data_IF_945856090571
#
_entry.id   IF_945856090571
#
_cell.length_a   1.000
_cell.length_b   1.000
_cell.length_c   1.000
_cell.angle_alpha   90.00
_cell.angle_beta   90.00
_cell.angle_gamma   90.00
#
_symmetry.space_group_name_H-M   'P 1'
#
loop_
_entity.id
_entity.type
_entity.pdbx_description
1 polymer ?
#
# COMPACT_ATOMS: atom_id res chain seq x y z
N UNK A 1 -2.88 -9.23 23.80
CA UNK A 1 -1.65 -9.64 23.73
C UNK A 1 -0.77 -9.04 22.90
N UNK A 2 0.17 -8.97 23.11
CA UNK A 2 1.85 -8.77 22.47
C UNK A 2 2.45 -9.67 21.82
N UNK A 3 2.29 -10.87 20.84
CA UNK A 3 3.17 -11.42 20.48
C UNK A 3 4.05 -11.28 19.64
N UNK A 4 3.94 -10.37 18.87
CA UNK A 4 4.49 -9.96 17.72
C UNK A 4 5.81 -9.08 17.13
N UNK A 5 6.02 -8.14 18.60
CA UNK A 5 7.08 -7.27 18.58
C UNK A 5 8.54 -7.06 18.30
N UNK A 6 9.28 -8.55 18.71
CA UNK A 6 10.64 -8.86 18.51
C UNK A 6 11.39 -8.67 17.41
N UNK A 7 12.47 -8.36 17.18
CA UNK A 7 12.80 -8.73 15.79
C UNK A 7 13.57 -9.63 15.39
N UNK A 8 13.56 -10.72 16.20
CA UNK A 8 13.96 -12.50 16.00
C UNK A 8 12.55 -12.94 15.78
N UNK A 9 11.40 -12.51 16.13
CA UNK A 9 10.15 -13.22 15.12
C UNK A 9 9.64 -12.69 13.75
N UNK A 10 10.40 -11.46 13.94
CA UNK A 10 10.01 -10.89 12.16
C UNK A 10 11.32 -11.55 11.41
N UNK A 11 12.64 -11.65 11.88
CA UNK A 11 13.54 -12.80 11.07
C UNK A 11 12.81 -14.10 10.87
N UNK A 12 12.42 -14.77 11.79
CA UNK A 12 12.04 -15.81 11.48
C UNK A 12 11.20 -16.24 10.40
N UNK A 13 10.01 -15.39 9.94
CA UNK A 13 8.98 -15.11 9.35
C UNK A 13 9.55 -15.28 7.83
N UNK A 14 10.46 -13.75 8.13
CA UNK A 14 11.30 -14.00 5.96
C UNK A 14 12.18 -14.95 6.29
N UNK A 15 12.77 -15.60 6.99
CA UNK A 15 12.92 -16.96 6.68
C UNK A 15 12.42 -18.36 5.81
N UNK A 16 11.18 -18.26 6.74
CA UNK A 16 10.22 -19.40 6.28
C UNK A 16 9.50 -18.84 4.82
N UNK A 17 9.29 -17.43 4.70
CA UNK A 17 8.24 -17.03 3.39
C UNK A 17 9.83 -17.06 2.41
N UNK A 18 11.16 -16.57 2.88
CA UNK A 18 12.31 -17.16 1.59
C UNK A 18 12.41 -18.75 0.85
N UNK A 19 12.11 -19.53 2.48
CA UNK A 19 12.35 -21.02 2.07
C UNK A 19 11.45 -21.78 1.31
N UNK A 20 10.24 -20.71 1.46
CA UNK A 20 8.88 -21.10 1.01
C UNK A 20 9.11 -21.01 -0.54
N UNK A 21 9.71 -19.62 -1.06
CA UNK A 21 9.86 -18.85 -2.38
C UNK A 21 11.13 -19.86 -3.28
N UNK A 22 11.90 -20.51 -2.56
CA UNK A 22 13.20 -20.82 -2.94
C UNK A 22 12.77 -22.16 -3.27
N UNK A 23 11.97 -22.83 -3.40
CA UNK A 23 11.23 -24.14 -4.11
C UNK A 23 12.02 -25.78 -2.62
N UNK A 24 12.88 -25.09 -1.42
CA UNK A 24 13.44 -26.05 -0.67
C UNK A 24 12.09 -26.58 0.01
N UNK A 25 11.09 -27.73 -0.40
CA UNK A 25 10.42 -28.25 0.04
C UNK A 25 10.65 -29.15 1.64
N UNK A 26 10.22 -28.27 2.63
CA UNK A 26 10.08 -28.88 3.74
C UNK A 26 9.57 -30.68 3.80
N UNK A 27 9.68 -31.62 4.38
CA UNK A 27 9.17 -32.42 4.18
C UNK A 27 8.26 -32.57 5.21
N UNK A 28 6.89 -32.93 4.86
CA UNK A 28 5.66 -33.38 5.52
C UNK A 28 5.68 -33.93 6.63
N UNK A 29 4.26 -33.78 7.65
CA UNK A 29 3.13 -34.80 7.08
C UNK A 29 1.45 -33.44 7.37
N UNK A 30 0.52 -33.92 6.43
CA UNK A 30 0.00 -35.14 6.64
C UNK A 30 -1.57 -34.66 5.59
N UNK A 31 -2.37 -35.87 5.00
CA UNK A 31 -2.55 -35.73 3.93
C UNK A 31 -4.39 -35.30 4.40
N UNK A 32 -4.96 -34.43 3.26
CA UNK A 32 -6.34 -34.28 3.28
C UNK A 32 -6.73 -33.56 2.03
N UNK A 33 -7.52 -34.52 0.62
CA UNK A 33 -7.82 -34.29 -0.38
C UNK A 33 -9.70 -34.39 -0.28
N UNK A 34 -9.89 -33.88 -1.56
CA UNK A 34 -10.08 -33.26 -2.59
C UNK A 34 -9.71 -32.22 -3.00
N UNK A 35 -9.28 -31.10 -4.04
CA UNK A 35 -9.50 -30.59 -5.33
C UNK A 35 -10.70 -29.86 -5.45
N UNK A 36 -10.91 -28.51 -4.89
CA UNK A 36 -11.10 -27.75 -6.06
C UNK A 36 -10.48 -27.42 -6.68
N UNK A 37 -10.37 -28.11 -8.41
CA UNK A 37 -9.23 -27.15 -9.81
C UNK A 37 -10.15 -26.16 -9.85
N UNK A 38 -9.75 -24.57 -9.10
CA UNK A 38 -9.49 -23.52 -9.60
C UNK A 38 -8.29 -23.53 -10.48
N UNK A 39 -8.31 -23.45 -11.45
CA UNK A 39 -7.29 -22.84 -12.68
C UNK A 39 -6.59 -21.74 -12.37
N UNK A 40 -6.08 -22.09 -11.55
CA UNK A 40 -5.07 -20.34 -10.45
C UNK A 40 -4.07 -19.99 -11.79
N UNK A 41 -4.54 -19.30 -12.10
CA UNK A 41 -3.58 -18.14 -13.20
C UNK A 41 -2.35 -17.53 -12.51
N UNK A 42 -1.39 -17.22 -12.05
CA UNK A 42 -0.74 -16.68 -11.26
C UNK A 42 -0.48 -15.09 -11.73
N UNK A 43 -1.34 -14.30 -10.92
CA UNK A 43 -1.36 -12.88 -11.22
C UNK A 43 0.02 -11.94 -11.47
N UNK A 44 -0.21 -11.70 -12.81
CA UNK A 44 1.25 -10.77 -13.00
C UNK A 44 1.04 -9.05 -12.46
N UNK A 45 0.97 -9.62 -11.15
CA UNK A 45 1.10 -8.11 -10.27
C UNK A 45 1.79 -6.80 -10.60
N UNK A 46 3.17 -7.52 -11.06
CA UNK A 46 4.16 -6.56 -10.92
C UNK A 46 4.55 -5.95 -12.62
N UNK A 47 3.70 -6.64 -13.53
CA UNK A 47 3.59 -6.20 -15.06
C UNK A 47 2.18 -5.67 -15.32
N UNK A 48 1.29 -5.10 -14.10
CA UNK A 48 0.17 -4.60 -14.28
C UNK A 48 -0.07 -3.22 -13.91
N UNK A 49 1.04 -3.10 -14.44
CA UNK A 49 1.12 -1.25 -14.31
C UNK A 49 -0.03 -0.43 -14.62
N UNK A 50 -0.88 -0.76 -15.63
CA UNK A 50 -2.02 -0.27 -16.49
C UNK A 50 -3.08 -0.11 -15.23
N UNK A 51 -3.41 -1.15 -14.38
CA UNK A 51 -4.36 -0.74 -13.32
C UNK A 51 -4.29 -0.22 -12.25
N UNK A 52 -2.91 -0.20 -11.85
CA UNK A 52 -2.35 0.85 -10.26
C UNK A 52 -2.37 2.40 -11.42
N UNK A 53 -2.29 2.58 -12.51
CA UNK A 53 -2.72 3.71 -13.04
C UNK A 53 -3.81 4.05 -13.29
N UNK A 54 -4.47 2.99 -13.60
CA UNK A 54 -6.26 3.27 -14.05
C UNK A 54 -7.00 3.88 -12.47
N UNK A 55 -6.67 3.27 -11.40
CA UNK A 55 -6.35 3.37 -10.32
C UNK A 55 -6.28 5.00 -10.21
N UNK A 56 -5.43 5.48 -10.74
CA UNK A 56 -4.57 6.64 -10.21
C UNK A 56 -5.31 7.70 -11.15
N UNK A 57 -5.88 7.45 -12.44
CA UNK A 57 -6.41 8.12 -13.18
C UNK A 57 -7.75 8.60 -12.60
N UNK A 58 -8.60 7.27 -12.19
CA UNK A 58 -9.61 7.72 -11.91
C UNK A 58 -10.00 8.46 -10.58
N UNK A 59 -8.87 8.39 -9.55
CA UNK A 59 -8.67 9.47 -8.26
C UNK A 59 -8.67 11.01 -8.83
N UNK A 60 -7.48 11.20 -9.84
CA UNK A 60 -6.96 12.35 -10.07
C UNK A 60 -8.51 13.19 -10.74
N UNK A 61 -9.30 12.48 -11.24
CA UNK A 61 -10.58 13.05 -12.40
C UNK A 61 -11.70 13.22 -11.36
N UNK A 62 -11.79 12.27 -10.12
CA UNK A 62 -12.40 12.52 -9.61
C UNK A 62 -12.62 13.79 -8.00
N UNK A 63 -11.37 13.55 -7.78
CA UNK A 63 -11.26 14.72 -6.54
C UNK A 63 -10.77 15.89 -7.16
N UNK A 64 -10.26 16.03 -8.96
CA UNK A 64 -10.62 17.33 -9.31
C UNK A 64 -11.27 17.83 -9.90
N UNK A 65 -12.94 16.73 -9.75
CA UNK A 65 -14.41 17.37 -10.58
C UNK A 65 -15.11 17.88 -8.90
N UNK A 66 -14.73 17.38 -8.24
CA UNK A 66 -14.78 17.63 -6.36
C UNK A 66 -14.37 19.17 -6.50
N UNK A 67 -13.34 19.67 -6.91
CA UNK A 67 -12.94 20.85 -7.30
C UNK A 67 -13.67 22.22 -8.14
N UNK A 68 -14.72 21.57 -8.48
CA UNK A 68 -15.23 22.36 -9.69
C UNK A 68 -13.77 22.27 -10.92
N UNK A 69 -12.71 21.40 -11.25
CA UNK A 69 -11.63 21.60 -12.00
C UNK A 69 -12.02 20.39 -13.28
N UNK A 70 -12.86 20.74 -13.93
CA UNK A 70 -12.66 19.99 -15.32
C UNK A 70 -11.49 19.87 -15.88
N UNK A 71 -10.70 18.30 -16.37
CA UNK A 71 -9.58 17.87 -16.77
C UNK A 71 -10.11 17.86 -18.69
N UNK A 72 -9.91 18.62 -19.62
CA UNK A 72 -10.00 18.39 -20.49
C UNK A 72 -9.07 17.25 -21.24
N UNK A 73 -9.57 16.55 -21.91
CA UNK A 73 -9.45 15.14 -22.28
C UNK A 73 -7.44 15.14 -22.79
N UNK A 74 -6.86 16.07 -23.06
CA UNK A 74 -5.64 15.88 -23.67
C UNK A 74 -4.97 16.51 -23.08
N UNK A 75 -5.12 17.04 -21.65
CA UNK A 75 -4.47 17.58 -20.80
C UNK A 75 -4.08 16.95 -19.51
N UNK A 76 -3.45 15.61 -19.36
CA UNK A 76 -3.63 15.11 -18.61
C UNK A 76 -2.02 15.25 -18.38
N UNK A 77 -1.44 16.14 -18.75
CA UNK A 77 0.02 16.55 -18.53
C UNK A 77 0.76 16.47 -17.19
N UNK A 78 -0.45 16.54 -16.25
CA UNK A 78 -0.27 16.63 -14.63
C UNK A 78 0.02 17.73 -13.91
N UNK A 79 -0.19 19.32 -14.55
CA UNK A 79 0.36 20.46 -14.34
C UNK A 79 -1.19 21.01 -13.53
N UNK A 80 -1.62 20.45 -12.60
CA UNK A 80 -2.78 21.13 -11.66
C UNK A 80 -2.23 21.51 -10.02
N UNK A 81 -2.89 22.45 -9.89
CA UNK A 81 -2.39 23.02 -8.06
C UNK A 81 -2.72 21.59 -7.17
N UNK A 82 -1.98 21.33 -6.64
CA UNK A 82 -1.37 20.37 -5.37
C UNK A 82 -2.09 21.55 -4.29
N UNK A 83 -3.25 21.19 -3.48
CA UNK A 83 -3.72 22.21 -2.72
C UNK A 83 -3.55 21.64 -0.76
N UNK A 84 -3.65 22.70 -0.04
CA UNK A 84 -3.27 21.95 1.57
C UNK A 84 -5.02 21.09 1.54
N UNK A 85 -4.30 19.92 2.29
CA UNK A 85 -5.60 19.24 2.77
C UNK A 85 -6.08 19.68 4.28
N UNK A 86 -7.69 19.06 3.57
CA UNK A 86 -8.43 19.46 4.80
C UNK A 86 -9.16 18.21 5.31
N UNK A 87 -9.91 18.32 6.45
CA UNK A 87 -10.51 17.53 6.64
C UNK A 87 -11.74 16.43 5.92
N UNK A 88 -12.77 17.61 5.09
CA UNK A 88 -13.27 17.32 4.45
C UNK A 88 -13.10 16.68 3.29
N UNK A 89 -11.71 17.73 2.52
CA UNK A 89 -10.68 17.15 1.23
C UNK A 89 -10.34 15.69 1.23
N UNK A 90 -9.92 14.73 2.92
CA UNK A 90 -9.52 13.48 3.14
C UNK A 90 -10.65 13.29 3.08
N UNK A 91 -11.82 13.19 3.79
CA UNK A 91 -13.53 12.32 3.79
C UNK A 91 -13.35 11.80 2.22
N UNK A 92 -13.90 13.08 1.24
CA UNK A 92 -14.08 12.93 0.00
C UNK A 92 -13.10 12.27 -0.88
N UNK A 93 -11.61 12.62 -0.88
CA UNK A 93 -10.91 11.35 -1.45
C UNK A 93 -10.62 10.51 -1.05
N UNK A 94 -11.46 10.25 0.19
CA UNK A 94 -11.25 8.34 0.91
C UNK A 94 -12.98 8.00 0.17
N UNK A 95 -14.04 8.53 0.25
CA UNK A 95 -15.48 7.82 -0.57
C UNK A 95 -14.98 7.62 -1.59
N UNK A 96 -13.72 8.36 -2.46
CA UNK A 96 -13.48 7.60 -3.98
C UNK A 96 -12.67 6.37 -4.22
N UNK A 97 -11.97 6.53 -2.91
CA UNK A 97 -11.01 5.91 -3.17
C UNK A 97 -11.41 4.64 -2.66
N UNK A 98 -12.03 4.19 -1.66
CA UNK A 98 -12.59 2.88 -0.96
C UNK A 98 -13.52 2.07 -2.51
N UNK A 99 -14.07 2.68 -3.48
CA UNK A 99 -14.88 1.96 -4.26
C UNK A 99 -13.84 1.70 -5.24
N UNK A 100 -13.18 2.53 -5.51
CA UNK A 100 -11.53 2.60 -6.45
C UNK A 100 -10.91 1.16 -5.94
N UNK A 101 -10.44 0.87 -4.84
CA UNK A 101 -9.74 -0.02 -4.59
C UNK A 101 -10.60 -1.55 -4.41
N UNK A 102 -12.16 -1.73 -4.42
CA UNK A 102 -12.72 -2.74 -4.45
C UNK A 102 -12.90 -3.16 -5.65
N UNK A 103 -12.74 -2.03 -6.74
CA UNK A 103 -12.81 -2.31 -7.99
C UNK A 103 -11.01 -2.55 -8.81
N UNK A 104 -10.53 -2.12 -7.90
CA UNK A 104 -9.14 -2.52 -8.15
C UNK A 104 -8.52 -3.95 -7.67
N UNK A 105 -8.98 -4.25 -6.47
CA UNK A 105 -9.10 -5.89 -6.04
C UNK A 105 -9.35 -6.87 -6.92
N UNK A 106 -10.92 -6.31 -7.47
CA UNK A 106 -11.59 -7.27 -8.15
C UNK A 106 -10.57 -7.92 -9.80
N UNK A 107 -10.19 -6.71 -10.25
CA UNK A 107 -9.55 -6.65 -11.62
C UNK A 107 -8.29 -7.08 -11.12
N UNK A 108 -7.55 -6.83 -10.50
CA UNK A 108 -5.80 -7.61 -9.96
C UNK A 108 -6.07 -9.15 -9.62
N UNK A 109 -7.00 -9.24 -8.55
CA UNK A 109 -7.16 -10.18 -7.85
C UNK A 109 -8.07 -10.92 -8.44
N UNK A 110 -8.29 -11.88 -9.12
CA UNK A 110 -9.66 -12.62 -9.52
C UNK A 110 -10.33 -13.28 -8.22
N UNK A 111 -9.97 -13.72 -7.28
CA UNK A 111 -10.17 -14.78 -6.54
C UNK A 111 -11.02 -13.66 -5.10
N UNK A 112 -10.21 -12.69 -5.57
CA UNK A 112 -11.36 -11.56 -4.91
C UNK A 112 -12.66 -11.81 -4.51
N UNK A 113 -13.18 -11.80 -5.65
CA UNK A 113 -14.52 -12.06 -5.67
C UNK A 113 -14.92 -13.06 -4.79
N UNK A 114 -14.32 -14.33 -4.63
CA UNK A 114 -14.71 -15.68 -3.81
C UNK A 114 -14.62 -15.08 -2.20
N UNK A 115 -14.65 -14.46 -1.78
CA UNK A 115 -14.30 -13.28 -0.65
C UNK A 115 -15.77 -13.32 -0.48
N UNK A 116 -15.98 -13.48 1.44
CA UNK A 116 -17.28 -12.76 1.74
C UNK A 116 -16.81 -11.24 1.83
N UNK A 117 -18.53 -10.45 1.82
CA UNK A 117 -18.29 -9.39 2.17
C UNK A 117 -17.69 -8.43 3.02
N UNK A 118 -17.66 -8.93 4.15
CA UNK A 118 -17.02 -8.98 5.60
C UNK A 118 -15.48 -8.82 5.47
N UNK A 119 -14.96 -10.21 4.36
CA UNK A 119 -13.72 -10.08 4.82
C UNK A 119 -13.22 -8.87 3.46
N UNK A 120 -14.03 -8.81 2.67
CA UNK A 120 -13.47 -7.59 1.54
C UNK A 120 -13.34 -6.07 2.34
N UNK A 121 -14.55 -6.28 2.83
CA UNK A 121 -14.95 -4.70 4.20
C UNK A 121 -12.91 -4.56 5.06
N UNK A 122 -13.17 -5.89 5.60
CA UNK A 122 -11.99 -6.18 6.39
C UNK A 122 -10.11 -5.90 5.90
N UNK A 123 -10.20 -6.69 4.49
CA UNK A 123 -9.42 -6.02 4.03
C UNK A 123 -8.56 -4.70 3.23
N UNK A 124 -10.04 -3.59 2.59
CA UNK A 124 -10.16 -2.88 2.36
C UNK A 124 -10.08 -1.79 3.33
N UNK A 125 -10.18 -1.94 4.81
CA UNK A 125 -10.33 -1.21 5.81
C UNK A 125 -8.76 -0.87 6.82
N UNK A 126 -8.23 -2.37 6.52
CA UNK A 126 -6.74 -2.63 6.93
C UNK A 126 -5.62 -2.23 6.17
N UNK A 127 -5.89 -1.53 4.60
CA UNK A 127 -4.93 -1.73 3.41
C UNK A 127 -5.51 0.04 3.51
N UNK A 128 -6.19 0.46 3.51
CA UNK A 128 -6.36 1.79 2.76
C UNK A 128 -5.29 2.83 3.89
N UNK A 129 -4.60 2.98 4.80
CA UNK A 129 -4.20 3.64 5.50
C UNK A 129 -2.90 3.65 4.99
N UNK A 130 -2.18 2.31 4.64
CA UNK A 130 -1.02 1.77 4.25
C UNK A 130 -0.94 1.86 2.28
N UNK A 131 -1.98 1.85 2.27
CA UNK A 131 -2.12 2.15 0.10
C UNK A 131 -1.85 4.25 -0.01
N UNK A 132 -2.55 4.59 0.79
CA UNK A 132 -2.07 5.98 0.87
C UNK A 132 -0.84 6.76 1.40
N UNK A 133 -0.13 6.07 2.47
CA UNK A 133 1.17 6.03 2.74
C UNK A 133 1.91 5.25 1.60
N UNK A 134 2.21 4.33 1.08
CA UNK A 134 2.89 4.22 -0.21
C UNK A 134 2.71 5.04 -1.61
N UNK A 135 1.55 4.93 -1.85
CA UNK A 135 0.80 5.80 -3.05
C UNK A 135 1.44 7.23 -3.55
N UNK A 136 1.42 8.07 -1.50
CA UNK A 136 1.55 8.93 -1.25
C UNK A 136 3.19 9.42 -2.02
N UNK A 137 4.01 8.47 -0.79
CA UNK A 137 5.43 8.53 -1.06
C UNK A 137 5.58 8.66 -2.80
N UNK A 138 5.14 7.52 -3.55
CA UNK A 138 5.85 7.68 -4.47
C UNK A 138 5.36 8.36 -5.71
N UNK A 139 4.24 9.13 -5.90
CA UNK A 139 3.66 10.46 -6.03
C UNK A 139 4.46 11.54 -5.70
N UNK A 140 5.00 11.59 -4.54
CA UNK A 140 5.88 12.99 -3.49
C UNK A 140 7.37 12.82 -4.78
N UNK A 141 7.93 11.54 -4.90
CA UNK A 141 9.03 11.48 -5.28
C UNK A 141 8.94 11.43 -7.09
N UNK A 142 7.91 11.11 -7.77
CA UNK A 142 7.94 11.58 -9.06
C UNK A 142 7.39 12.61 -9.25
N UNK A 143 6.76 13.59 -8.57
CA UNK A 143 6.42 14.91 -8.85
C UNK A 143 7.19 16.54 -8.44
N UNK A 144 7.67 16.08 -6.82
CA UNK A 144 8.48 16.83 -6.28
C UNK A 144 9.65 16.98 -5.67
N UNK A 145 10.12 15.19 -6.05
CA UNK A 145 11.69 14.70 -6.19
C UNK A 145 12.19 14.67 -4.52
N UNK A 146 13.21 13.96 -4.38
CA UNK A 146 13.36 13.36 -3.08
C UNK A 146 13.29 14.56 -1.78
N UNK A 147 13.75 16.00 -1.81
CA UNK A 147 14.11 16.72 -1.29
C UNK A 147 12.88 17.73 -0.89
N UNK A 148 11.60 17.58 -1.15
CA UNK A 148 10.32 17.98 -0.79
C UNK A 148 9.86 17.27 0.63
N UNK A 149 9.32 18.02 1.24
CA UNK A 149 8.87 18.21 3.05
C UNK A 149 7.23 17.64 2.38
N UNK A 150 7.04 17.99 1.53
CA UNK A 150 5.43 17.88 1.41
C UNK A 150 4.97 16.27 1.46
N UNK A 151 3.77 15.92 2.26
CA UNK A 151 3.34 14.44 2.17
C UNK A 151 2.27 14.70 1.39
N UNK A 152 2.16 13.79 0.10
CA UNK A 152 0.90 14.02 -0.12
C UNK A 152 -0.40 12.84 0.36
N UNK A 153 -1.24 13.78 0.65
CA UNK A 153 -2.55 13.36 1.43
C UNK A 153 -3.56 12.74 0.94
N UNK A 154 -3.85 13.24 -0.48
CA UNK A 154 -4.86 12.36 -1.81
C UNK A 154 -4.16 12.92 -2.64
N UNK A 155 -4.96 12.39 -3.92
CA UNK A 155 -4.09 12.78 -5.42
C UNK A 155 -3.76 14.10 -5.47
N UNK A 156 -4.65 14.97 -4.96
CA UNK A 156 -4.64 16.17 -5.37
C UNK A 156 -3.98 17.47 -4.50
N UNK A 157 -4.03 16.63 -3.11
CA UNK A 157 -4.14 17.06 -1.76
C UNK A 157 -2.43 17.63 -1.34
N UNK A 158 -2.16 17.85 -0.16
CA UNK A 158 -1.06 17.67 0.48
C UNK A 158 -0.90 17.88 1.84
N UNK A 159 -0.26 17.64 2.90
CA UNK A 159 -0.13 17.75 4.01
C UNK A 159 1.61 18.25 4.28
N UNK A 160 1.44 19.21 5.36
CA UNK A 160 3.13 19.25 6.26
C UNK A 160 2.41 19.72 7.46
N UNK A 161 3.44 19.95 8.54
CA UNK A 161 3.99 20.09 9.34
C UNK A 161 2.84 21.25 9.78
N UNK A 162 3.53 22.58 9.38
CA UNK A 162 2.73 23.61 9.56
C UNK A 162 1.05 23.63 9.17
N UNK A 163 0.79 22.67 8.50
CA UNK A 163 -1.39 22.25 7.91
C UNK A 163 -1.59 21.63 8.87
N UNK A 164 -0.83 21.16 9.87
CA UNK A 164 -2.09 20.99 10.95
C UNK A 164 -3.37 21.29 11.46
N UNK A 165 -2.89 22.78 11.83
CA UNK A 165 -4.06 22.90 12.24
C UNK A 165 -5.53 23.26 10.79
N UNK A 166 -4.69 23.86 9.85
CA UNK A 166 -5.46 23.87 8.40
C UNK A 166 -6.34 22.90 8.37
N UNK A 167 -5.35 21.66 8.69
CA UNK A 167 -6.32 20.16 8.07
C UNK A 167 -7.61 20.48 8.92
N UNK A 168 -8.05 20.56 10.35
CA UNK A 168 -8.95 20.16 11.30
C UNK A 168 -10.06 21.69 11.12
N UNK A 169 -9.35 22.57 10.44
CA UNK A 169 -10.60 23.75 9.82
C UNK A 169 -12.04 23.37 9.59
N UNK A 170 -11.67 22.44 9.12
CA UNK A 170 -13.18 22.36 8.34
C UNK A 170 -14.02 20.95 8.48
N UNK A 171 -13.69 20.18 9.93
CA UNK A 171 -14.10 19.55 10.78
C UNK A 171 -15.21 20.16 11.65
N UNK A 172 -16.34 19.03 11.25
CA UNK A 172 -17.96 19.48 11.85
C UNK A 172 -17.67 19.66 13.67
N UNK A 173 -17.11 18.34 13.69
CA UNK A 173 -16.66 18.31 14.85
C UNK A 173 -15.25 18.90 16.05
N UNK A 174 -15.21 20.24 16.36
CA UNK A 174 -14.60 20.70 17.56
C UNK A 174 -13.93 20.79 18.45
N UNK A 175 -14.59 19.66 19.22
CA UNK A 175 -14.67 19.49 20.46
C UNK A 175 -13.12 19.24 21.11
N UNK A 176 -12.22 18.10 20.40
CA UNK A 176 -10.93 17.71 20.55
C UNK A 176 -9.76 18.13 18.92
N UNK A 177 -10.36 19.33 17.99
CA UNK A 177 -9.50 19.65 16.68
C UNK A 177 -8.10 20.18 17.31
N UNK A 178 -8.14 20.86 18.83
CA UNK A 178 -6.61 21.71 18.82
C UNK A 178 -5.66 20.26 19.20
N UNK A 179 -6.01 19.43 20.06
CA UNK A 179 -5.23 18.21 20.32
C UNK A 179 -5.03 17.34 19.20
N UNK A 180 -5.89 16.67 18.37
CA UNK A 180 -5.43 16.53 17.30
C UNK A 180 -5.20 16.68 16.38
N UNK A 181 -5.13 17.88 16.55
CA UNK A 181 -3.88 18.58 15.28
C UNK A 181 -2.36 18.85 15.76
N UNK A 182 -2.49 18.82 17.34
CA UNK A 182 -0.92 18.72 17.86
C UNK A 182 -0.62 17.14 17.51
N UNK A 183 -1.15 16.01 17.81
CA UNK A 183 -1.16 15.10 17.05
C UNK A 183 -0.44 14.65 15.67
N UNK A 184 -1.60 15.53 15.29
CA UNK A 184 -1.19 15.45 13.84
C UNK A 184 0.46 15.67 13.65
N UNK A 185 0.51 16.99 14.03
CA UNK A 185 1.99 17.88 13.40
C UNK A 185 2.61 17.05 14.35
N UNK A 186 3.12 16.43 15.76
CA UNK A 186 3.72 15.86 15.79
C UNK A 186 4.02 14.05 14.88
N UNK A 187 3.18 13.83 14.67
CA UNK A 187 3.31 12.21 13.59
C UNK A 187 4.12 12.91 12.77
N UNK A 188 3.92 13.87 12.13
CA UNK A 188 4.23 14.66 10.76
C UNK A 188 5.92 14.93 10.45
N UNK A 189 6.02 15.02 11.82
CA UNK A 189 7.42 16.08 12.03
C UNK A 189 8.06 14.74 12.86
N UNK A 190 8.10 13.95 13.06
CA UNK A 190 8.25 12.38 13.66
C UNK A 190 8.66 11.55 12.32
N UNK A 191 7.49 11.30 11.85
CA UNK A 191 7.27 10.42 10.69
C UNK A 191 8.45 11.00 9.57
N UNK A 192 8.16 11.85 9.12
CA UNK A 192 8.35 12.38 7.54
C UNK A 192 10.13 12.43 7.33
N UNK A 193 10.70 12.67 8.49
CA UNK A 193 12.00 12.85 7.99
C UNK A 193 12.99 11.27 7.94
N UNK A 194 12.11 10.43 9.17
CA UNK A 194 12.42 9.10 9.14
C UNK A 194 12.14 8.24 7.74
N UNK A 195 10.56 8.14 7.18
CA UNK A 195 10.62 8.08 6.42
C UNK A 195 11.17 8.46 5.09
N UNK A 196 11.76 9.74 4.91
CA UNK A 196 12.44 10.23 3.91
C UNK A 196 13.69 9.60 3.45
N UNK A 197 14.82 9.20 4.99
CA UNK A 197 15.91 8.98 4.92
C UNK A 197 15.95 7.85 4.80
N UNK A 198 14.83 6.75 4.83
CA UNK A 198 14.93 5.49 4.21
C UNK A 198 14.32 5.57 2.65
N UNK A 199 13.64 6.11 2.42
CA UNK A 199 13.40 6.02 0.85
C UNK A 199 15.08 6.35 0.01
N UNK A 200 14.89 7.59 0.72
CA UNK A 200 16.49 8.03 -0.04
C UNK A 200 17.21 6.83 -0.06
N UNK A 201 17.61 6.52 1.04
CA UNK A 201 18.43 5.25 1.07
C UNK A 201 17.96 3.63 0.01
N UNK A 202 17.01 3.38 0.43
CA UNK A 202 16.57 2.27 -0.32
C UNK A 202 16.35 2.82 -2.27
N UNK A 203 15.87 3.70 -2.18
CA UNK A 203 15.51 4.05 -3.24
C UNK A 203 14.92 2.98 -4.54
N UNK A 204 13.32 3.11 -3.85
CA UNK A 204 12.19 2.05 -4.40
C UNK A 204 12.17 2.05 -5.54
N UNK A 205 11.97 1.31 -7.20
CA UNK A 205 11.88 1.07 -8.37
C UNK A 205 10.38 1.42 -7.89
N UNK A 206 9.42 1.67 -9.24
CA UNK A 206 8.13 1.41 -9.61
C UNK A 206 7.71 0.24 -9.23
N UNK A 207 8.13 -1.06 -9.85
CA UNK A 207 8.14 -2.23 -9.72
C UNK A 207 7.56 -2.90 -8.30
N UNK A 208 8.51 -2.02 -7.36
CA UNK A 208 8.69 -2.51 -5.91
C UNK A 208 7.72 -1.94 -5.44
N UNK A 209 7.45 -0.33 -5.63
CA UNK A 209 6.06 0.18 -4.95
C UNK A 209 5.15 -0.39 -5.63
N UNK A 210 5.06 -1.26 -6.53
CA UNK A 210 3.41 -2.02 -7.24
C UNK A 210 3.75 -3.28 -6.22
N UNK A 211 4.91 -4.17 -6.22
CA UNK A 211 4.82 -5.10 -5.11
C UNK A 211 4.23 -4.72 -3.65
N UNK A 212 4.77 -3.45 -3.41
CA UNK A 212 4.49 -3.27 -1.62
C UNK A 212 3.05 -3.20 -1.76
N UNK A 213 2.29 -2.52 -2.94
CA UNK A 213 1.00 -2.05 -2.57
C UNK A 213 0.33 -3.70 -2.90
N UNK A 214 0.79 -4.27 -3.68
CA UNK A 214 -0.09 -5.64 -3.42
C UNK A 214 0.66 -6.34 -2.14
N UNK A 215 1.71 -6.65 -1.69
CA UNK A 215 2.04 -7.07 -0.64
C UNK A 215 1.07 -6.49 1.03
N UNK A 216 0.88 -5.01 0.83
CA UNK A 216 0.31 -4.61 1.54
C UNK A 216 -1.40 -4.94 1.98
N UNK A 217 -1.54 -4.77 0.78
CA UNK A 217 -3.29 -5.31 0.59
C UNK A 217 -3.80 -7.08 1.19
N UNK A 218 -2.63 -7.63 0.63
CA UNK A 218 -2.71 -9.51 1.85
C UNK A 218 -2.23 -9.29 2.99
N UNK A 219 -1.83 -8.42 3.75
CA UNK A 219 -0.78 -8.27 4.91
C UNK A 219 -2.09 -8.28 5.97
N UNK A 220 -2.79 -9.45 6.47
CA UNK A 220 -3.88 -9.57 7.14
C UNK A 220 -3.86 -10.11 8.54
N UNK A 221 -2.13 -9.84 9.29
CA UNK A 221 -2.11 -10.10 10.28
C UNK A 221 -2.38 -9.24 11.64
N UNK A 222 -3.39 -8.27 11.58
CA UNK A 222 -3.56 -7.62 12.70
C UNK A 222 -4.58 -7.45 12.57
N UNK A 223 -5.51 -8.27 12.34
CA UNK A 223 -7.05 -8.44 11.92
C UNK A 223 -7.34 -9.88 12.24
N UNK A 224 -8.79 -9.84 12.10
CA UNK A 224 -9.44 -11.58 12.32
C UNK A 224 -9.88 -12.57 11.15
N UNK A 225 -9.01 -12.99 10.67
CA UNK A 225 -9.48 -12.88 8.95
C UNK A 225 -10.42 -14.32 8.93
N UNK A 226 -11.09 -14.33 8.07
CA UNK A 226 -11.58 -15.93 7.65
C UNK A 226 -10.23 -16.80 7.68
N UNK A 227 -10.65 -18.15 7.88
CA UNK A 227 -9.90 -18.96 6.89
C UNK A 227 -9.39 -19.14 5.59
N UNK A 228 -10.68 -18.39 4.88
CA UNK A 228 -10.79 -18.56 3.58
C UNK A 228 -9.51 -17.10 3.09
N UNK A 229 -9.75 -16.31 3.04
CA UNK A 229 -9.13 -14.82 3.61
C UNK A 229 -7.46 -14.78 3.69
N UNK A 230 -7.10 -15.90 4.85
CA UNK A 230 -5.56 -15.84 5.34
C UNK A 230 -5.08 -16.75 4.28
N UNK A 231 -5.89 -18.25 4.28
CA UNK A 231 -4.95 -19.10 2.66
C UNK A 231 -5.02 -17.95 1.36
N UNK A 232 -5.95 -17.15 1.29
CA UNK A 232 -5.78 -16.22 -0.40
C UNK A 232 -4.60 -15.50 -0.06
N UNK A 233 -4.58 -14.73 1.11
CA UNK A 233 -3.52 -13.75 1.03
C UNK A 233 -2.11 -13.95 1.78
N UNK A 234 -2.31 -15.44 2.04
CA UNK A 234 -0.69 -16.47 1.98
C UNK A 234 -0.42 -16.42 0.74
N UNK A 235 -1.32 -17.16 -0.58
CA UNK A 235 -0.88 -17.29 -1.15
C UNK A 235 -0.76 -16.26 -2.74
N UNK A 236 -1.50 -15.32 -2.57
CA UNK A 236 -1.02 -14.14 -3.42
C UNK A 236 -0.04 -13.19 -2.63
N UNK A 237 0.76 -13.09 -1.72
CA UNK A 237 2.00 -12.95 -0.92
C UNK A 237 3.30 -13.70 -1.52
N UNK A 238 3.48 -14.85 -1.11
CA UNK A 238 3.99 -15.99 -2.26
C UNK A 238 4.10 -15.72 -3.52
N UNK A 239 3.12 -15.61 -4.45
CA UNK A 239 3.00 -14.85 -5.74
C UNK A 239 3.95 -13.76 -6.21
N UNK A 240 3.86 -12.92 -5.39
CA UNK A 240 4.12 -11.58 -5.30
C UNK A 240 5.30 -11.38 -5.39
N UNK A 241 5.99 -11.98 -4.10
CA UNK A 241 7.70 -12.21 -3.81
C UNK A 241 8.48 -13.78 -4.99
N UNK A 242 7.63 -14.19 -4.92
CA UNK A 242 7.74 -15.22 -6.44
C UNK A 242 8.60 -14.50 -7.61
N UNK A 243 7.44 -13.67 -8.18
CA UNK A 243 7.57 -12.27 -8.95
C UNK A 243 8.68 -11.63 -9.13
N UNK A 244 8.55 -10.81 -7.74
CA UNK A 244 9.96 -10.17 -7.55
C UNK A 244 11.07 -10.74 -7.43
N UNK A 245 10.87 -11.97 -7.03
CA UNK A 245 12.17 -12.58 -7.05
C UNK A 245 12.79 -12.93 -8.26
N UNK A 246 11.76 -13.79 -9.44
CA UNK A 246 12.17 -13.53 -10.77
C UNK A 246 12.93 -12.51 -11.40
N UNK A 247 12.24 -11.31 -11.29
CA UNK A 247 12.43 -9.84 -11.60
C UNK A 247 14.06 -9.71 -11.27
N UNK A 248 14.51 -9.95 -10.18
CA UNK A 248 15.96 -9.38 -9.56
C UNK A 248 16.90 -10.32 -9.95
N UNK A 249 16.45 -11.55 -10.10
CA UNK A 249 17.01 -12.74 -10.71
C UNK A 249 17.81 -12.11 -12.23
N UNK A 250 16.78 -11.69 -12.91
CA UNK A 250 17.45 -11.00 -14.31
C UNK A 250 18.13 -9.78 -13.98
N UNK A 251 17.70 -8.78 -13.44
CA UNK A 251 18.82 -7.40 -13.12
C UNK A 251 19.54 -7.20 -11.97
N UNK A 252 19.42 -7.89 -10.94
CA UNK A 252 20.28 -7.88 -9.98
C UNK A 252 21.06 -8.60 -9.43
N UNK A 253 20.55 -10.15 -10.18
CA UNK A 253 21.52 -11.43 -9.88
C UNK A 253 20.84 -12.06 -8.52
N UNK A 254 21.64 -13.19 -8.29
CA UNK A 254 21.36 -14.15 -7.34
C UNK A 254 21.46 -13.60 -6.12
N UNK A 255 22.87 -12.99 -5.92
CA UNK A 255 23.28 -13.00 -4.17
C UNK A 255 22.60 -11.50 -3.67
N UNK A 256 22.49 -10.79 -4.34
CA UNK A 256 21.36 -9.35 -4.03
C UNK A 256 19.97 -9.36 -3.89
N UNK A 257 19.62 -10.46 -4.61
CA UNK A 257 18.18 -10.86 -4.22
C UNK A 257 17.14 -11.04 -3.31
N UNK A 258 17.86 -11.47 -2.26
CA UNK A 258 17.02 -11.52 -0.82
C UNK A 258 17.38 -10.75 0.05
N UNK A 259 18.55 -9.97 -0.16
CA UNK A 259 19.28 -8.65 0.52
C UNK A 259 17.77 -7.49 -0.22
N UNK A 260 17.58 -7.63 -1.23
CA UNK A 260 16.93 -6.29 -1.55
C UNK A 260 15.41 -6.59 -1.41
N UNK A 261 15.26 -7.93 -1.39
CA UNK A 261 14.02 -8.00 -1.07
C UNK A 261 13.29 -8.20 0.71
N UNK A 262 14.13 -8.08 1.56
CA UNK A 262 14.42 -8.48 2.93
C UNK A 262 14.44 -6.56 3.21
N UNK A 263 15.00 -5.95 2.46
CA UNK A 263 15.14 -4.46 2.25
C UNK A 263 13.68 -3.41 1.94
N UNK A 264 12.87 -3.92 1.08
CA UNK A 264 11.76 -3.57 0.42
C UNK A 264 10.63 -4.39 1.48
N UNK A 265 10.82 -5.42 2.34
CA UNK A 265 9.66 -5.80 3.12
C UNK A 265 9.71 -4.95 4.58
N UNK A 266 11.09 -4.69 4.47
CA UNK A 266 11.58 -3.85 6.42
C UNK A 266 10.71 -2.21 5.46
N UNK A 267 10.94 -2.07 4.86
CA UNK A 267 10.31 -0.55 4.36
C UNK A 267 8.60 -0.83 4.49
N UNK A 268 8.42 -1.40 3.56
CA UNK A 268 6.45 -1.79 3.94
C UNK A 268 6.38 -2.20 5.32
N UNK A 269 6.70 -2.83 6.28
CA UNK A 269 6.45 -2.88 7.74
C UNK A 269 6.95 -1.62 8.27
N UNK A 270 8.03 -0.71 8.08
CA UNK A 270 8.04 0.64 8.74
C UNK A 270 7.01 1.48 8.08
N UNK A 271 6.62 1.47 6.85
CA UNK A 271 4.92 2.49 6.31
C UNK A 271 3.88 1.85 6.89
N UNK A 272 3.91 0.44 7.24
CA UNK A 272 2.57 0.11 7.79
C UNK A 272 2.05 0.24 9.75
N UNK A 273 3.71 0.61 10.34
CA UNK A 273 3.27 0.40 11.42
C UNK A 273 3.25 2.11 12.37
N UNK A 274 3.48 2.98 11.17
CA UNK A 274 3.39 4.60 11.47
C UNK A 274 1.93 5.24 10.81
#
# INVERSE_FOLDING_TARGET
>A
ERLFACRKCRMDRFEDLVKSASGEKMLNPTSISPSVHSTHQPSKIIHSSTISRALSEYRLIAELSLRGIVMEDFDASGDYNIVPCTYQHMNEATKILIPGLFEFCRVTFPDFQLLSISDKWLLIRNYEKTFHSIDGIMRKLRRLGKNSSIFFSTFTTYLSEDLANLFFSDCPDKTHAAEAAKTLHDWIAEFTPILRKQIDRIDPTDQEFTAMIGLALWSVENVDPSDQLLAMAARYRADIIEELAKEYRQTIGQEELASRIGVILCLLQEIRVS
#
